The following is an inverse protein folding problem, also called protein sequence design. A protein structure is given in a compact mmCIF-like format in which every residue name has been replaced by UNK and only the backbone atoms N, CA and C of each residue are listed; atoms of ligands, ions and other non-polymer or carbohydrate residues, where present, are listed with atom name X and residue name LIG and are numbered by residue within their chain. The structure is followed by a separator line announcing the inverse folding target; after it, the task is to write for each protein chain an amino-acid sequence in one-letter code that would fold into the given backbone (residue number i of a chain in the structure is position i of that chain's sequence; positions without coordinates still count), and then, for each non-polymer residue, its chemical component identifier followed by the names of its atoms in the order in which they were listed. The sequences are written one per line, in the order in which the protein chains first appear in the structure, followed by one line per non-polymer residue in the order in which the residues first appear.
data_IF_747474906962
#
_entry.id   IF_747474906962
#
_cell.length_a   1.000
_cell.length_b   1.000
_cell.length_c   1.000
_cell.angle_alpha   90.00
_cell.angle_beta   90.00
_cell.angle_gamma   90.00
#
_symmetry.space_group_name_H-M   'P 1'
#
loop_
_entity.id
_entity.type
_entity.pdbx_description
1 polymer ?
#
# COMPACT_ATOMS: atom_id res chain seq x y z
N UNK A 1 16.94 7.36 8.22
CA UNK A 1 15.21 7.54 7.12
C UNK A 1 15.06 8.61 5.78
N UNK A 2 15.05 10.13 6.47
CA UNK A 2 14.63 11.27 6.05
C UNK A 2 15.53 11.27 4.18
N UNK A 3 16.85 11.27 4.28
CA UNK A 3 17.38 11.15 2.85
C UNK A 3 17.08 10.26 1.55
N UNK A 4 16.30 8.66 2.33
CA UNK A 4 16.04 7.68 1.55
C UNK A 4 14.33 8.09 1.28
N UNK A 5 13.84 8.79 2.07
CA UNK A 5 12.68 9.66 1.28
C UNK A 5 12.57 10.43 0.51
N UNK A 6 13.58 11.66 1.21
CA UNK A 6 13.55 12.43 0.15
C UNK A 6 14.66 11.78 -1.43
N UNK A 7 15.16 10.91 -1.30
CA UNK A 7 15.68 10.51 -2.81
C UNK A 7 14.53 9.38 -3.74
N UNK A 8 13.39 9.30 -2.75
CA UNK A 8 12.78 8.17 -3.64
C UNK A 8 12.00 8.48 -4.34
N UNK A 9 11.81 7.92 -5.92
CA UNK A 9 11.15 8.58 -7.15
C UNK A 9 8.99 8.12 -6.45
N UNK A 10 9.29 6.94 -5.88
CA UNK A 10 8.08 7.18 -5.66
C UNK A 10 7.70 6.36 -4.22
N UNK A 11 6.55 6.10 -3.92
CA UNK A 11 6.13 5.03 -2.51
C UNK A 11 5.57 4.06 -2.50
N UNK A 12 5.33 3.20 -2.10
CA UNK A 12 4.31 1.81 -1.64
C UNK A 12 4.31 1.94 -0.29
N UNK A 13 2.67 2.20 -0.18
CA UNK A 13 2.14 2.60 1.46
C UNK A 13 1.17 1.09 1.77
N UNK A 14 1.93 0.16 2.43
CA UNK A 14 1.72 -0.91 3.16
C UNK A 14 1.60 -0.80 4.62
N UNK A 15 -0.39 -1.07 4.36
CA UNK A 15 -1.05 -1.31 5.75
C UNK A 15 -1.45 -2.39 5.97
N UNK A 16 -1.84 -3.01 7.61
CA UNK A 16 -2.88 -3.75 7.64
C UNK A 16 -4.30 -2.35 8.00
N UNK A 17 -4.98 -3.26 7.63
CA UNK A 17 -6.43 -2.84 9.23
C UNK A 17 -6.98 -2.99 10.37
N UNK A 18 -6.69 -1.55 11.26
CA UNK A 18 -6.93 -1.91 12.61
C UNK A 18 -7.67 -1.04 12.88
N UNK A 19 -9.31 -1.41 13.19
CA UNK A 19 -10.30 -1.40 13.83
C UNK A 19 -10.88 -0.36 12.46
N UNK A 20 -10.80 -0.49 11.66
CA UNK A 20 -11.16 0.68 10.05
C UNK A 20 -9.81 1.17 9.71
N UNK A 21 -8.98 1.58 10.44
CA UNK A 21 -7.91 2.77 10.40
C UNK A 21 -6.66 2.25 9.85
N UNK A 22 -5.83 2.73 9.19
CA UNK A 22 -4.42 2.55 8.57
C UNK A 22 -3.51 2.10 9.91
N UNK A 23 -2.26 1.23 10.03
CA UNK A 23 -1.22 0.79 11.13
C UNK A 23 -1.34 2.39 11.78
N UNK A 24 -1.37 2.54 13.15
CA UNK A 24 -0.79 3.55 13.67
C UNK A 24 1.04 3.50 13.70
N UNK A 25 1.67 2.82 13.41
CA UNK A 25 3.29 2.84 13.34
C UNK A 25 3.47 3.66 11.83
N UNK A 26 2.50 3.22 10.93
CA UNK A 26 2.14 3.61 9.48
C UNK A 26 1.61 5.31 9.57
N UNK A 27 1.30 5.66 10.55
CA UNK A 27 0.09 7.05 10.44
C UNK A 27 1.46 7.60 11.10
N UNK A 28 1.96 7.45 12.21
CA UNK A 28 2.91 7.74 12.92
C UNK A 28 4.40 8.57 12.32
N UNK A 29 4.32 7.66 11.00
CA UNK A 29 5.61 7.88 10.55
C UNK A 29 5.50 9.06 9.09
N UNK A 30 4.36 9.04 8.95
CA UNK A 30 4.09 9.58 7.27
C UNK A 30 3.89 11.08 8.78
N UNK A 31 3.40 11.25 9.59
CA UNK A 31 3.49 12.60 10.62
C UNK A 31 4.60 13.16 11.23
N UNK A 32 5.92 12.43 11.06
CA UNK A 32 7.08 12.41 11.66
C UNK A 32 7.70 13.45 10.61
N UNK A 33 7.62 13.00 9.31
CA UNK A 33 8.44 14.31 9.10
C UNK A 33 7.32 15.28 7.90
N UNK A 34 8.22 16.46 7.63
CA UNK A 34 7.55 17.75 6.99
C UNK A 34 6.66 17.02 5.25
N UNK A 35 5.85 17.44 4.99
CA UNK A 35 5.23 17.08 3.62
C UNK A 35 6.05 17.24 2.32
N UNK A 36 7.28 18.17 2.86
CA UNK A 36 7.94 18.32 1.84
C UNK A 36 8.95 17.04 1.07
N UNK A 37 9.12 16.43 1.96
CA UNK A 37 9.56 15.02 1.36
C UNK A 37 9.34 13.94 0.59
N UNK A 38 7.88 13.77 0.48
CA UNK A 38 6.86 13.26 0.10
C UNK A 38 6.13 14.04 -0.99
N UNK A 39 6.04 14.98 -1.29
CA UNK A 39 5.38 16.07 -2.15
C UNK A 39 5.91 15.80 -3.62
N UNK A 40 4.60 15.70 -4.17
CA UNK A 40 4.57 15.27 -6.29
C UNK A 40 5.58 14.04 -6.45
N UNK A 41 5.46 13.36 -5.42
CA UNK A 41 5.55 11.41 -5.57
C UNK A 41 4.65 10.87 -6.22
N UNK A 42 4.81 9.94 -7.17
CA UNK A 42 3.74 8.93 -7.57
C UNK A 42 3.45 7.90 -6.02
N UNK A 43 2.34 7.49 -5.57
CA UNK A 43 2.46 6.99 -4.59
C UNK A 43 1.11 5.35 -4.56
N UNK A 44 1.69 4.29 -4.21
CA UNK A 44 0.94 2.97 -4.33
C UNK A 44 -0.34 3.05 -3.25
N UNK A 45 -0.67 2.40 -2.83
CA UNK A 45 -1.60 1.46 -1.36
C UNK A 45 -1.61 0.01 -1.50
N UNK A 46 -1.16 -0.57 -0.45
CA UNK A 46 -1.69 -2.08 -0.43
C UNK A 46 -1.93 -1.90 1.33
N UNK A 47 -2.89 -3.27 1.22
CA UNK A 47 -3.55 -3.01 1.95
C UNK A 47 -3.85 -4.66 2.58
N UNK A 48 -4.11 -5.28 3.92
CA UNK A 48 -4.03 -6.69 4.21
C UNK A 48 -4.67 -6.64 5.43
N UNK A 49 -5.88 -7.51 5.58
CA UNK A 49 -6.80 -8.24 7.03
C UNK A 49 -6.37 -9.82 6.99
N UNK A 50 -7.23 -9.62 8.13
CA UNK A 50 -7.84 -11.39 8.48
C UNK A 50 -9.24 -11.80 7.49
N UNK A 51 -9.39 -10.47 7.59
CA UNK A 51 -11.12 -10.56 7.11
C UNK A 51 -11.13 -10.70 5.11
N UNK A 52 -12.47 -10.66 4.92
CA UNK A 52 -12.62 -10.55 3.61
C UNK A 52 -12.43 -9.44 2.68
N UNK A 53 -12.11 -8.43 3.04
CA UNK A 53 -12.06 -7.23 2.54
C UNK A 53 -10.59 -6.79 2.66
N UNK A 54 -9.65 -7.16 2.93
CA UNK A 54 -8.21 -7.03 2.94
C UNK A 54 -8.14 -5.44 2.98
N UNK A 55 -8.38 -5.02 4.06
CA UNK A 55 -8.18 -3.62 4.99
C UNK A 55 -8.51 -2.73 3.77
N UNK A 56 -9.47 -2.36 2.97
CA UNK A 56 -10.12 -1.47 1.93
C UNK A 56 -10.28 -0.67 3.03
N UNK A 57 -11.18 -0.33 4.07
CA UNK A 57 -11.07 0.72 4.82
C UNK A 57 -9.88 1.72 5.45
N UNK A 58 -9.17 0.89 5.79
CA UNK A 58 -8.05 0.93 6.00
C UNK A 58 -7.13 2.05 4.72
N UNK A 59 -7.13 1.45 3.81
CA UNK A 59 -6.99 1.75 2.31
C UNK A 59 -7.68 3.26 2.06
N UNK A 60 -8.51 2.99 1.83
CA UNK A 60 -9.75 4.00 1.69
C UNK A 60 -9.38 5.71 2.76
N UNK A 61 -9.16 5.43 4.12
CA UNK A 61 -8.60 6.47 5.03
C UNK A 61 -7.28 6.88 4.58
N UNK A 62 -6.15 6.32 3.95
CA UNK A 62 -5.11 6.41 4.11
C UNK A 62 -5.29 7.33 2.55
N UNK A 63 -5.88 6.98 1.98
CA UNK A 63 -5.82 8.11 0.86
C UNK A 63 -5.38 9.23 0.74
N UNK A 64 -6.33 10.41 1.62
CA UNK A 64 -6.84 11.73 1.62
C UNK A 64 -5.66 11.85 2.46
N UNK A 65 -4.77 11.02 3.72
CA UNK A 65 -3.61 11.81 4.23
C UNK A 65 -2.41 11.60 3.22
N UNK A 66 -2.41 10.71 2.12
CA UNK A 66 -1.01 10.67 1.20
C UNK A 66 -1.24 12.09 0.72
N UNK A 67 -2.89 12.45 0.22
CA UNK A 67 -2.88 13.72 -0.67
C UNK A 67 -2.99 14.12 0.19
N UNK A 68 -2.70 14.77 1.45
CA UNK A 68 -2.42 15.84 2.23
C UNK A 68 -1.01 16.33 2.27
N UNK A 69 -0.26 14.97 2.26
CA UNK A 69 1.21 15.00 2.34
C UNK A 69 2.01 15.54 1.03
N UNK A 70 0.96 15.47 0.15
CA UNK A 70 1.76 16.08 -1.17
C UNK A 70 1.89 14.52 -2.49
N UNK A 71 1.31 13.25 -1.81
CA UNK A 71 2.03 12.03 -2.59
C UNK A 71 0.80 12.78 -3.70
N UNK A 72 1.19 11.60 -4.35
CA UNK A 72 0.10 11.44 -5.40
C UNK A 72 -0.19 10.20 -6.07
N UNK A 73 -1.83 9.76 -5.05
CA UNK A 73 -1.77 8.08 -5.06
C UNK A 73 -2.52 7.52 -6.73
N UNK A 74 -2.04 6.98 -6.87
CA UNK A 74 -2.50 5.92 -8.05
C UNK A 74 -3.92 5.66 -7.47
N UNK A 75 -4.84 4.98 -8.88
CA UNK A 75 -5.92 4.95 -8.92
C UNK A 75 -6.63 3.66 -8.13
N UNK A 76 -5.61 2.58 -8.79
CA UNK A 76 -5.61 1.39 -8.23
C UNK A 76 -4.78 1.01 -7.09
N UNK A 77 -5.66 -0.12 -6.24
CA UNK A 77 -4.82 -0.19 -4.99
C UNK A 77 -4.89 -1.79 -4.47
N UNK A 78 -4.24 -2.19 -3.99
CA UNK A 78 -4.04 -4.06 -3.78
C UNK A 78 -4.55 -4.14 -2.33
N UNK A 79 -5.51 -4.70 -2.66
CA UNK A 79 -6.23 -5.48 -1.27
C UNK A 79 -6.29 -7.07 -0.87
N UNK A 80 -5.31 -7.18 0.34
CA UNK A 80 -4.83 -8.69 0.45
C UNK A 80 -6.42 -9.63 1.39
N UNK A 81 -7.35 -9.96 1.13
CA UNK A 81 -7.92 -10.26 1.81
C UNK A 81 -7.45 -11.80 2.65
N UNK A 82 -8.24 -11.82 3.98
CA UNK A 82 -7.36 -12.94 4.71
C UNK A 82 -5.76 -13.55 4.12
N UNK A 83 -5.26 -12.42 4.59
CA UNK A 83 -3.41 -12.84 4.15
C UNK A 83 -3.30 -13.94 4.98
N UNK A 84 -3.08 -14.17 5.96
CA UNK A 84 -2.68 -15.38 6.56
C UNK A 84 -2.99 -16.94 5.64
N UNK A 85 -3.88 -16.72 4.67
CA UNK A 85 -4.40 -17.94 3.89
C UNK A 85 -3.80 -17.50 2.50
N UNK A 86 -3.41 -16.65 2.16
CA UNK A 86 -2.83 -16.74 0.86
C UNK A 86 -1.46 -16.46 0.90
N UNK A 87 -0.78 -16.07 1.82
CA UNK A 87 0.94 -15.82 1.74
C UNK A 87 1.30 -17.03 2.86
N UNK A 88 2.35 -17.82 2.61
CA UNK A 88 3.24 -18.03 3.16
C UNK A 88 4.18 -17.43 4.14
N UNK A 89 5.27 -17.70 5.07
CA UNK A 89 5.99 -17.05 5.73
C UNK A 89 7.14 -16.15 5.27
N UNK A 90 7.47 -16.82 3.62
CA UNK A 90 8.48 -16.28 2.42
C UNK A 90 7.73 -14.57 1.93
N UNK A 91 6.14 -15.05 2.14
CA UNK A 91 5.34 -13.86 1.28
C UNK A 91 4.82 -14.29 0.19
N UNK A 92 5.34 -15.44 -0.47
CA UNK A 92 4.42 -16.27 -1.13
C UNK A 92 3.62 -16.68 -1.57
N UNK A 93 2.23 -16.52 -2.66
CA UNK A 93 1.13 -17.13 -2.74
C UNK A 93 1.12 -18.81 -2.91
N UNK A 94 0.29 -19.27 -1.58
CA UNK A 94 0.16 -20.50 -0.71
C UNK A 94 -0.43 -21.39 -2.12
N UNK A 95 -1.71 -20.76 -3.11
CA UNK A 95 -2.76 -21.51 -3.68
C UNK A 95 -1.81 -22.32 -4.83
N UNK A 96 -0.69 -22.09 -5.49
CA UNK A 96 0.29 -22.62 -6.69
C UNK A 96 0.51 -21.66 -7.37
N UNK A 97 0.83 -22.14 -8.94
CA UNK A 97 1.32 -21.06 -9.61
C UNK A 97 0.19 -19.91 -10.29
N UNK A 98 -0.93 -20.67 -10.20
CA UNK A 98 -2.20 -20.37 -11.03
C UNK A 98 -2.62 -19.21 -9.94
N UNK A 99 -3.10 -19.01 -8.83
CA UNK A 99 -2.96 -18.34 -8.12
C UNK A 99 -2.21 -17.23 -7.92
N UNK A 100 -0.85 -17.16 -8.31
CA UNK A 100 0.03 -16.29 -8.21
C UNK A 100 -0.02 -15.64 -9.45
N UNK A 101 0.02 -16.27 -10.38
CA UNK A 101 -0.49 -15.35 -11.57
C UNK A 101 -1.27 -14.66 -11.64
N UNK A 102 -2.61 -15.35 -10.92
CA UNK A 102 -4.04 -14.63 -11.00
C UNK A 102 -3.65 -12.72 -9.85
N UNK A 103 -2.84 -13.28 -8.58
CA UNK A 103 -2.26 -12.59 -7.92
C UNK A 103 -1.41 -11.30 -8.47
N UNK A 104 -0.48 -11.31 -9.41
CA UNK A 104 0.39 -10.89 -10.22
C UNK A 104 -0.57 -10.20 -11.21
N UNK A 105 -1.22 -10.29 -12.04
CA UNK A 105 -2.17 -9.79 -12.55
C UNK A 105 -2.88 -8.84 -11.79
N UNK A 106 -3.31 -8.91 -11.01
CA UNK A 106 -4.14 -7.87 -10.12
C UNK A 106 -3.42 -6.81 -9.63
N UNK A 107 -2.18 -7.05 -8.94
CA UNK A 107 -1.21 -6.14 -8.41
C UNK A 107 -0.66 -5.46 -9.66
N UNK A 108 -0.26 -5.69 -10.96
CA UNK A 108 0.11 -5.13 -12.39
C UNK A 108 -0.14 -3.84 -12.55
N UNK A 109 -2.09 -4.04 -12.55
CA UNK A 109 -2.89 -2.68 -12.93
C UNK A 109 -2.32 -1.43 -11.77
N UNK A 110 -2.14 -1.84 -10.46
CA UNK A 110 -1.75 -1.05 -9.61
C UNK A 110 -0.12 -0.78 -10.43
N UNK A 111 0.87 -1.24 -10.10
CA UNK A 111 2.10 -1.12 -11.29
C UNK A 111 2.67 -0.55 -12.17
N UNK A 112 1.73 -0.78 -13.19
CA UNK A 112 1.56 0.00 -14.48
C UNK A 112 1.24 1.40 -14.35
N UNK A 113 0.34 1.79 -12.91
CA UNK A 113 -0.41 3.04 -12.99
C UNK A 113 0.80 3.41 -12.37
N UNK A 114 1.70 3.43 -11.05
CA UNK A 114 3.03 4.14 -10.69
C UNK A 114 3.81 4.62 -11.53
N UNK A 115 3.96 2.93 -12.39
CA UNK A 115 5.13 3.20 -13.29
C UNK A 115 5.02 4.06 -14.41
N UNK A 116 3.87 4.65 -14.77
CA UNK A 116 3.57 5.63 -15.90
C UNK A 116 3.57 6.93 -15.16
N UNK A 117 3.45 7.35 -14.07
CA UNK A 117 3.57 8.95 -13.45
C UNK A 117 4.81 9.04 -13.51
#
# INVERSE_FOLDING_TARGET
LYGRLLAADAYVMVTPEYNHAPSPALVNMLNHFGSSVFSFKPSAIVSYSQGQWGGTRAAVALRPILSELGCLPVSAMVHVPRAHRVLDEAGVPIGGPQEAEEWHGYAHRTWSQLQWW
#
